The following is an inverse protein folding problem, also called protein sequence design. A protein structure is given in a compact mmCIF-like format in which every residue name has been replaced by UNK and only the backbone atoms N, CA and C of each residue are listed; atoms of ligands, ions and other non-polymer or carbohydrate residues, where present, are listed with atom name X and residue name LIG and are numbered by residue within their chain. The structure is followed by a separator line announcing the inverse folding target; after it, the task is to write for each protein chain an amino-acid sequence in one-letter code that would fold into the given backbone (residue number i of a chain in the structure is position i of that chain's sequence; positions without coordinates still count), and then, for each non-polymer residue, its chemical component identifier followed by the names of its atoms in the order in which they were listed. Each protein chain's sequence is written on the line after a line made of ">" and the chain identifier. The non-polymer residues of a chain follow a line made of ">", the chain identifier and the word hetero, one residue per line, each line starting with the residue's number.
data_IF_782099415139
#
_entry.id   IF_782099415139
#
_cell.length_a   1.000
_cell.length_b   1.000
_cell.length_c   1.000
_cell.angle_alpha   90.00
_cell.angle_beta   90.00
_cell.angle_gamma   90.00
#
_symmetry.space_group_name_H-M   'P 1'
#
loop_
_entity.id
_entity.type
_entity.pdbx_description
1 polymer ?
#
# COMPACT_ATOMS: atom_id res chain seq x y z
N UNK A 1 15.63 -13.91 12.47
CA UNK A 1 14.55 -14.26 13.34
C UNK A 1 14.17 -12.89 13.66
N UNK A 2 14.37 -12.00 15.12
CA UNK A 2 14.18 -11.14 15.55
C UNK A 2 13.92 -9.53 14.90
N UNK A 3 14.58 -9.63 13.74
CA UNK A 3 15.36 -8.23 12.79
C UNK A 3 13.79 -8.34 12.06
N UNK A 4 13.15 -9.19 11.61
CA UNK A 4 12.28 -9.38 10.35
C UNK A 4 10.88 -9.69 11.32
N UNK A 5 10.58 -9.48 12.59
CA UNK A 5 9.68 -9.58 13.29
C UNK A 5 9.41 -8.32 13.95
N UNK A 6 10.05 -7.29 14.06
CA UNK A 6 10.93 -6.48 13.94
C UNK A 6 10.47 -5.43 12.66
N UNK A 7 10.45 -5.54 11.80
CA UNK A 7 10.19 -5.06 10.63
C UNK A 7 9.39 -5.06 10.14
N UNK A 8 8.39 -6.20 10.30
CA UNK A 8 6.66 -6.25 10.24
C UNK A 8 5.85 -5.73 11.01
N UNK A 9 6.62 -5.68 12.51
CA UNK A 9 5.36 -5.01 12.86
C UNK A 9 5.94 -3.02 13.38
N UNK A 10 6.68 -2.71 12.67
CA UNK A 10 7.19 -1.47 11.92
C UNK A 10 6.26 -1.39 11.02
N UNK A 11 6.57 -2.25 9.93
CA UNK A 11 5.83 -1.88 8.77
C UNK A 11 4.47 -1.74 8.64
N UNK A 12 3.72 -2.53 10.00
CA UNK A 12 2.22 -2.63 10.26
C UNK A 12 1.61 -1.00 11.01
N UNK A 13 2.31 -0.45 12.00
CA UNK A 13 2.15 1.16 12.65
C UNK A 13 2.72 1.55 11.48
N UNK A 14 3.69 1.95 10.74
CA UNK A 14 3.50 2.67 9.84
C UNK A 14 2.19 2.41 8.91
N UNK A 15 1.99 1.60 8.35
CA UNK A 15 0.50 1.81 7.73
C UNK A 15 -0.49 1.88 8.27
N UNK A 16 -0.71 2.01 9.67
CA UNK A 16 -1.67 2.62 10.64
C UNK A 16 -1.55 3.98 10.67
N UNK A 17 -0.74 4.48 10.99
CA UNK A 17 0.18 6.11 10.61
C UNK A 17 -0.68 6.34 9.81
N UNK A 18 -0.20 5.76 8.51
CA UNK A 18 -0.54 6.88 7.49
C UNK A 18 -1.82 6.25 7.38
N UNK A 19 -2.99 5.44 7.44
CA UNK A 19 -4.13 5.42 7.28
C UNK A 19 -5.05 6.46 8.14
N UNK A 20 -4.26 6.63 9.38
CA UNK A 20 -4.99 7.33 10.50
C UNK A 20 -5.27 8.98 9.66
N UNK A 21 -3.66 8.83 9.16
CA UNK A 21 -2.96 10.48 8.33
C UNK A 21 -4.18 10.41 7.47
N UNK A 22 -4.63 9.68 6.32
CA UNK A 22 -5.66 10.36 5.12
C UNK A 22 -7.26 10.09 5.88
N UNK A 23 -7.58 9.11 6.58
CA UNK A 23 -8.70 10.01 7.64
C UNK A 23 -8.85 10.95 8.53
N UNK A 24 -7.94 11.28 9.08
CA UNK A 24 -8.40 12.67 10.01
C UNK A 24 -7.92 13.93 9.35
N UNK A 25 -6.61 14.02 8.54
CA UNK A 25 -6.15 15.27 8.39
C UNK A 25 -6.84 16.10 7.24
N UNK A 26 -7.29 16.71 7.24
CA UNK A 26 -8.00 17.78 6.09
C UNK A 26 -6.65 18.46 5.45
N UNK A 27 -6.62 18.07 4.35
CA UNK A 27 -5.55 18.63 3.28
C UNK A 27 -5.96 19.83 2.01
N UNK A 28 -7.51 20.09 2.20
CA UNK A 28 -7.78 21.09 2.19
C UNK A 28 -6.80 22.49 2.05
N UNK A 29 -7.15 23.10 3.64
CA UNK A 29 -6.25 24.78 3.74
C UNK A 29 -4.92 24.17 3.10
N UNK A 30 -4.29 23.33 3.51
CA UNK A 30 -2.60 22.75 3.15
C UNK A 30 -2.36 23.18 1.66
N UNK A 31 -3.38 22.66 0.85
CA UNK A 31 -2.93 22.74 -0.24
C UNK A 31 -3.68 23.95 -1.13
N UNK A 32 -4.14 24.91 -0.35
CA UNK A 32 -5.04 26.17 -0.76
C UNK A 32 -3.58 27.01 -0.08
N UNK A 33 -3.03 26.74 1.41
CA UNK A 33 -1.69 27.71 1.47
C UNK A 33 -0.43 27.37 0.36
N UNK A 34 -0.30 26.16 -0.07
CA UNK A 34 0.89 26.05 -1.05
C UNK A 34 0.86 26.52 -1.95
N UNK A 35 -0.65 27.07 -2.26
CA UNK A 35 -0.80 27.56 -3.92
C UNK A 35 0.05 29.03 -3.74
N UNK A 36 -0.67 29.37 -2.55
CA UNK A 36 0.04 30.79 -2.50
C UNK A 36 1.27 30.93 -2.09
N UNK A 37 1.84 30.10 -1.19
CA UNK A 37 3.52 30.31 -0.38
C UNK A 37 3.87 28.42 0.18
N UNK A 38 5.24 28.36 -0.39
CA UNK A 38 5.81 27.22 -0.24
C UNK A 38 6.01 27.32 1.37
N UNK A 39 5.76 25.86 1.67
CA UNK A 39 5.42 25.66 3.06
C UNK A 39 6.08 24.08 3.03
N UNK A 40 7.64 23.81 3.59
CA UNK A 40 7.97 22.22 3.56
C UNK A 40 6.53 21.32 3.71
N UNK A 41 6.44 21.55 5.39
CA UNK A 41 5.89 21.10 6.17
C UNK A 41 4.13 20.65 6.05
N UNK A 42 3.44 21.37 5.32
CA UNK A 42 2.55 21.60 4.52
C UNK A 42 2.58 20.73 3.22
N UNK A 43 3.51 20.73 2.84
CA UNK A 43 3.84 19.89 1.47
C UNK A 43 4.08 18.44 1.57
N UNK A 44 4.99 17.75 2.72
CA UNK A 44 5.35 16.84 2.84
C UNK A 44 3.96 15.99 4.10
N UNK A 45 3.00 16.67 4.79
CA UNK A 45 1.72 16.74 4.99
C UNK A 45 1.13 16.34 4.04
N UNK A 46 0.40 17.29 3.10
CA UNK A 46 -0.07 16.91 1.91
C UNK A 46 -0.09 15.47 0.97
N UNK A 47 1.41 15.48 0.85
CA UNK A 47 1.72 14.05 0.17
C UNK A 47 1.54 12.95 1.11
N UNK A 48 1.16 12.90 2.37
CA UNK A 48 1.21 11.83 3.21
C UNK A 48 0.45 11.54 3.43
N UNK A 49 -1.35 12.44 3.81
CA UNK A 49 -2.45 12.81 3.66
C UNK A 49 -3.28 13.12 2.82
N UNK A 50 -2.77 13.24 1.46
CA UNK A 50 -4.20 13.88 0.54
C UNK A 50 -4.54 12.34 -0.22
N UNK A 51 -5.63 11.78 -0.08
CA UNK A 51 -6.43 10.52 -0.61
C UNK A 51 -5.63 9.84 -1.55
N UNK A 52 -5.17 10.37 -2.94
CA UNK A 52 -4.41 9.48 -3.99
C UNK A 52 -3.29 9.36 -3.62
N UNK A 53 -2.67 10.20 -2.97
CA UNK A 53 -1.21 9.71 -2.46
C UNK A 53 -0.91 8.82 -1.26
N UNK A 54 -1.94 9.27 -0.56
CA UNK A 54 -1.88 7.96 0.49
C UNK A 54 -2.42 6.37 0.61
N UNK A 55 -3.20 6.71 -0.47
CA UNK A 55 -3.67 5.54 -1.18
C UNK A 55 -2.43 4.43 -1.46
N UNK A 56 -1.52 5.78 -2.61
CA UNK A 56 -0.54 4.69 -2.69
C UNK A 56 0.71 4.41 -1.79
N UNK A 57 0.87 5.14 -0.42
CA UNK A 57 1.33 4.75 0.42
C UNK A 57 1.24 3.51 1.05
N UNK A 58 -0.38 3.58 1.49
CA UNK A 58 -1.10 2.45 2.07
C UNK A 58 -0.79 1.37 1.19
N UNK A 59 -0.98 1.14 0.19
CA UNK A 59 -0.53 0.08 -1.10
C UNK A 59 0.60 -0.91 -1.04
N UNK A 60 2.01 0.41 -0.79
CA UNK A 60 3.34 -0.21 -0.43
C UNK A 60 3.37 -0.98 0.35
N UNK A 61 2.79 -0.12 1.76
CA UNK A 61 3.37 -0.78 2.72
C UNK A 61 1.86 -2.08 3.17
N UNK A 62 1.29 -2.03 2.66
CA UNK A 62 0.21 -3.47 2.44
C UNK A 62 1.19 -4.66 1.93
N UNK A 63 1.35 -4.34 0.61
CA UNK A 63 1.97 -5.48 -0.06
C UNK A 63 3.57 -5.69 0.68
N UNK A 64 4.46 -4.81 1.02
CA UNK A 64 5.57 -5.11 2.08
C UNK A 64 4.76 -6.09 2.92
N UNK A 65 3.80 -5.69 3.91
CA UNK A 65 3.21 -6.79 5.06
C UNK A 65 3.51 -8.06 4.93
N UNK A 66 2.15 -8.19 3.38
CA UNK A 66 2.20 -9.39 2.94
C UNK A 66 3.16 -10.26 2.61
N UNK A 67 4.28 -9.60 1.90
CA UNK A 67 5.66 -10.61 1.54
C UNK A 67 6.60 -10.94 2.83
N UNK A 68 6.50 -9.83 3.77
CA UNK A 68 7.06 -10.18 5.21
C UNK A 68 6.16 -11.11 5.89
N UNK A 69 4.77 -10.98 5.90
CA UNK A 69 4.57 -12.37 6.67
C UNK A 69 4.37 -13.58 5.61
N UNK A 70 4.74 -13.45 4.65
CA UNK A 70 5.17 -14.90 3.88
C UNK A 70 6.62 -15.20 3.93
N UNK A 71 6.98 -14.19 4.08
CA UNK A 71 8.79 -14.89 4.87
C UNK A 71 9.15 -15.03 5.98
N UNK A 72 8.20 -14.97 6.88
CA UNK A 72 7.77 -15.25 8.17
C UNK A 72 7.49 -16.89 8.62
N UNK A 73 6.19 -17.10 7.89
CA UNK A 73 5.97 -18.16 7.58
C UNK A 73 6.44 -19.14 6.81
N UNK A 74 7.61 -19.13 6.15
CA UNK A 74 8.87 -19.53 5.28
C UNK A 74 9.64 -20.23 5.91
N UNK A 75 9.89 -19.18 6.82
CA UNK A 75 11.17 -19.53 7.84
C UNK A 75 10.86 -20.43 8.74
N UNK A 76 9.39 -20.68 9.94
CA UNK A 76 8.95 -21.68 10.01
C UNK A 76 8.65 -22.82 9.45
N UNK A 77 8.52 -22.89 8.15
CA UNK A 77 8.30 -24.00 7.39
C UNK A 77 9.08 -24.79 6.33
N UNK A 78 10.30 -24.66 6.46
CA UNK A 78 11.60 -25.24 5.67
C UNK A 78 13.08 -24.73 6.59
N UNK A 79 12.74 -23.88 7.40
CA UNK A 79 13.56 -23.67 8.43
C UNK A 79 14.65 -23.04 8.09
N UNK A 80 15.74 -21.95 8.57
CA UNK A 80 16.33 -20.91 8.00
C UNK A 80 17.20 -21.59 7.16
N UNK A 81 18.24 -22.25 7.24
CA UNK A 81 19.11 -23.07 5.97
C UNK A 81 19.14 -22.99 4.75
N UNK A 82 17.84 -23.62 5.15
CA UNK A 82 16.85 -23.35 3.53
C UNK A 82 16.65 -22.15 2.71
N UNK A 83 16.82 -21.17 3.21
CA UNK A 83 16.48 -20.19 3.12
C UNK A 83 17.42 -19.04 2.41
N UNK A 84 17.75 -18.89 1.05
CA UNK A 84 18.83 -17.62 0.81
C UNK A 84 18.44 -16.19 0.57
N UNK A 85 19.23 -15.58 1.91
CA UNK A 85 18.42 -14.19 1.97
C UNK A 85 19.02 -13.67 1.45
N UNK A 86 19.27 -12.97 -0.04
CA UNK A 86 18.93 -12.03 -1.43
C UNK A 86 17.54 -12.37 -2.00
N UNK A 87 17.57 -13.74 -2.26
CA UNK A 87 16.41 -14.41 -3.14
C UNK A 87 14.94 -13.73 -2.13
N UNK A 88 15.10 -13.98 -0.85
CA UNK A 88 13.92 -13.72 0.14
C UNK A 88 13.83 -12.36 0.35
N UNK A 89 14.75 -11.03 0.34
CA UNK A 89 14.56 -9.84 0.28
C UNK A 89 14.20 -9.90 -1.05
N UNK A 90 14.93 -10.35 -2.10
CA UNK A 90 13.80 -9.89 -3.53
C UNK A 90 12.07 -10.21 -3.48
N UNK A 91 12.11 -10.83 -2.68
CA UNK A 91 10.48 -11.54 -2.78
C UNK A 91 9.90 -10.59 -2.03
N UNK A 92 10.47 -10.12 -0.97
CA UNK A 92 9.83 -8.81 0.19
C UNK A 92 9.21 -8.22 -0.34
N UNK A 93 10.90 -7.23 -1.14
CA UNK A 93 10.72 -6.02 -1.93
C UNK A 93 9.66 -6.11 -3.13
N UNK A 94 9.33 -7.35 -3.71
CA UNK A 94 8.33 -8.04 -4.97
C UNK A 94 7.13 -7.80 -4.02
N UNK A 95 6.93 -7.63 -2.95
CA UNK A 95 5.05 -7.40 -2.27
C UNK A 95 5.22 -5.84 -2.53
N UNK A 96 5.74 -5.44 -2.06
CA UNK A 96 6.24 -3.85 -2.09
C UNK A 96 5.31 -2.86 -3.38
N UNK A 97 6.31 -3.69 -4.58
CA UNK A 97 6.47 -3.59 -6.02
C UNK A 97 4.66 -3.97 -6.40
N UNK A 98 4.37 -5.30 -6.00
CA UNK A 98 3.07 -5.71 -6.45
C UNK A 98 2.25 -4.41 -5.86
N UNK A 99 1.91 -4.01 -4.59
CA UNK A 99 0.97 -3.06 -3.67
C UNK A 99 1.11 -1.42 -4.72
N UNK A 100 2.18 -1.38 -5.31
CA UNK A 100 2.24 -0.27 -5.96
C UNK A 100 1.71 -0.18 -7.06
N UNK A 101 1.95 -1.42 -7.94
CA UNK A 101 1.00 -1.95 -8.79
C UNK A 101 0.05 -1.88 -9.35
N UNK A 102 -0.95 -2.51 -8.40
CA UNK A 102 -2.41 -2.29 -7.68
C UNK A 102 -2.93 -1.09 -7.37
N UNK A 103 -2.06 0.09 -7.22
CA UNK A 103 -2.44 1.18 -6.73
C UNK A 103 -2.32 2.01 -7.93
N UNK A 104 -1.26 1.59 -9.07
CA UNK A 104 -1.22 2.20 -10.28
C UNK A 104 -2.47 1.89 -11.10
N UNK A 105 -2.64 0.61 -11.15
CA UNK A 105 -4.10 0.15 -11.69
C UNK A 105 -5.44 0.59 -11.45
N UNK A 106 -5.11 0.99 -9.92
CA UNK A 106 -6.69 1.44 -9.66
C UNK A 106 -6.72 3.09 -9.84
N UNK A 107 -5.85 3.96 -10.01
CA UNK A 107 -5.74 5.48 -10.23
C UNK A 107 -6.08 4.89 -11.63
N UNK A 108 -5.23 4.19 -12.54
CA UNK A 108 -5.96 4.48 -14.15
C UNK A 108 -7.38 4.17 -14.23
N UNK A 109 -7.65 3.04 -13.50
CA UNK A 109 -9.53 2.88 -13.75
C UNK A 109 -10.00 3.95 -12.74
N UNK A 110 -9.53 4.43 -12.25
CA UNK A 110 -10.46 5.72 -11.40
C UNK A 110 -10.11 7.13 -12.35
N UNK A 111 -9.37 7.49 -12.90
CA UNK A 111 -9.04 8.53 -13.66
C UNK A 111 -9.62 8.36 -15.71
N UNK A 112 -9.77 6.70 -15.94
CA UNK A 112 -10.80 6.70 -16.89
C UNK A 112 -12.48 6.57 -16.64
N UNK A 113 -12.58 6.20 -15.53
CA UNK A 113 -14.11 6.23 -15.23
C UNK A 113 -14.72 7.51 -14.76
N UNK A 114 -13.98 8.16 -13.85
CA UNK A 114 -14.65 9.86 -13.68
C UNK A 114 -13.64 11.15 -13.74
N UNK A 115 -14.39 12.08 -14.49
CA UNK A 115 -13.85 13.13 -14.56
C UNK A 115 -13.04 14.29 -13.52
N UNK A 116 -13.77 13.67 -12.38
CA UNK A 116 -13.01 14.34 -10.93
C UNK A 116 -12.50 13.52 -9.58
N UNK A 117 -11.97 12.55 -9.90
CA UNK A 117 -11.56 11.79 -8.84
C UNK A 117 -11.55 12.29 -7.52
N UNK A 118 -11.74 11.79 -6.51
CA UNK A 118 -11.18 12.28 -4.75
C UNK A 118 -11.30 14.10 -4.78
N UNK A 119 -11.87 14.65 -5.51
CA UNK A 119 -12.56 15.63 -4.70
C UNK A 119 -13.59 15.87 -3.70
N UNK A 120 -14.42 15.02 -3.53
CA UNK A 120 -15.38 15.17 -2.45
C UNK A 120 -15.17 13.78 -2.25
N UNK A 121 -14.13 13.51 -1.52
CA UNK A 121 -14.09 12.00 -0.31
C UNK A 121 -14.41 12.32 0.58
N UNK A 122 -15.45 11.66 1.10
CA UNK A 122 -16.25 11.55 2.62
C UNK A 122 -14.85 10.57 3.39
N UNK A 123 -15.42 10.56 4.22
CA UNK A 123 -14.51 9.35 5.37
C UNK A 123 -14.68 8.12 5.35
N UNK A 124 -16.59 8.14 5.48
CA UNK A 124 -16.81 6.68 5.28
C UNK A 124 -16.06 5.92 3.65
N UNK A 125 -16.34 6.38 2.42
CA UNK A 125 -15.68 6.11 1.24
C UNK A 125 -13.87 5.88 1.56
N UNK A 126 -13.40 6.93 2.17
CA UNK A 126 -12.19 6.67 2.54
C UNK A 126 -11.56 5.68 3.08
N UNK A 127 -12.92 5.30 4.35
CA UNK A 127 -12.31 3.94 5.27
C UNK A 127 -12.88 2.61 4.30
N UNK A 128 -13.22 2.77 2.94
CA UNK A 128 -13.72 1.58 2.45
C UNK A 128 -12.96 1.10 1.53
N UNK A 129 -12.60 2.30 0.80
CA UNK A 129 -11.67 2.29 -0.12
C UNK A 129 -9.85 1.66 0.65
N UNK A 130 -9.81 2.24 1.18
CA UNK A 130 -8.04 2.46 1.98
C UNK A 130 -8.15 0.98 2.24
N UNK A 131 -9.41 0.55 3.17
CA UNK A 131 -9.64 -0.85 3.94
C UNK A 131 -9.37 -1.96 2.43
N UNK A 132 -10.33 -1.95 1.36
CA UNK A 132 -10.36 -2.88 0.57
C UNK A 132 -9.27 -3.08 0.15
N UNK A 133 -8.17 -2.01 -0.83
CA UNK A 133 -7.16 -1.72 -1.62
C UNK A 133 -5.79 -2.27 -0.83
N UNK A 134 -5.66 -1.69 1.02
CA UNK A 134 -4.72 -2.30 1.54
C UNK A 134 -5.06 -3.62 1.83
N UNK A 135 -6.17 -4.57 1.67
CA UNK A 135 -6.28 -6.11 2.04
C UNK A 135 -6.17 -6.70 0.34
N UNK A 136 -6.17 -5.86 -0.71
CA UNK A 136 -5.96 -6.60 -2.02
C UNK A 136 -4.57 -6.36 -1.97
N UNK A 137 -3.63 -5.59 -1.67
CA UNK A 137 -2.14 -5.15 -1.76
C UNK A 137 -1.12 -6.15 -1.49
N UNK A 138 -1.82 -6.31 0.24
CA UNK A 138 -1.47 -7.70 1.18
C UNK A 138 -1.55 -9.10 0.66
N UNK A 139 -2.70 -9.14 -0.03
CA UNK A 139 -3.19 -10.56 -0.83
C UNK A 139 -1.91 -10.94 -2.01
N UNK A 140 -2.06 -9.25 -2.41
CA UNK A 140 -0.65 -9.73 -4.07
C UNK A 140 0.70 -9.90 -3.46
N UNK A 141 0.94 -9.47 -2.34
CA UNK A 141 2.52 -9.43 -1.57
C UNK A 141 2.45 -11.13 -0.58
N UNK A 142 1.67 -11.21 -0.28
CA UNK A 142 1.13 -12.46 0.57
C UNK A 142 1.20 -13.79 -0.27
N UNK A 143 0.62 -13.95 -1.21
CA UNK A 143 0.42 -14.76 -2.35
C UNK A 143 0.30 -14.26 -3.82
N UNK A 144 1.31 -14.09 -4.04
CA UNK A 144 1.31 -13.83 -6.21
C UNK A 144 0.63 -14.73 -6.68
N UNK A 145 0.90 -15.99 -6.14
CA UNK A 145 0.13 -17.04 -6.85
C UNK A 145 -1.87 -16.97 -6.90
N UNK A 146 -2.10 -16.30 -5.96
CA UNK A 146 -3.73 -16.19 -6.48
C UNK A 146 -3.72 -14.98 -7.22
N UNK A 147 -3.19 -13.88 -7.42
CA UNK A 147 -3.59 -12.83 -8.52
C UNK A 147 -3.08 -13.67 -9.78
N UNK A 148 -2.15 -14.26 -9.92
CA UNK A 148 -1.92 -15.21 -11.39
C UNK A 148 -3.62 -16.18 -11.61
N UNK A 149 -3.77 -16.91 -10.26
CA UNK A 149 -5.00 -17.89 -9.93
C UNK A 149 -6.44 -17.03 -10.94
N UNK A 150 -6.51 -15.44 -10.00
CA UNK A 150 -7.62 -14.66 -10.41
C UNK A 150 -7.34 -14.21 -11.88
N UNK A 151 -5.96 -13.82 -12.21
CA UNK A 151 -5.67 -13.37 -13.99
C UNK A 151 -6.23 -14.65 -14.76
N UNK A 152 -5.84 -15.61 -14.77
CA UNK A 152 -5.94 -17.09 -14.96
C UNK A 152 -7.75 -16.96 -15.50
N UNK A 153 -8.42 -16.71 -14.46
CA UNK A 153 -9.94 -16.65 -14.96
C UNK A 153 -10.48 -15.64 -15.87
N UNK A 154 -10.01 -14.86 -15.36
CA UNK A 154 -10.10 -13.44 -16.45
C UNK A 154 -10.43 -13.61 -18.37
N UNK A 155 -11.44 -13.98 -18.86
CA UNK A 155 -11.32 -14.33 -20.09
C UNK A 155 -10.92 -13.11 -21.17
N UNK A 156 -9.51 -13.61 -21.67
CA UNK A 156 -8.78 -12.93 -22.57
C UNK A 156 -7.16 -12.92 -22.78
N UNK A 157 -6.63 -13.12 -21.99
CA UNK A 157 -5.09 -13.60 -21.77
C UNK A 157 -5.12 -15.26 -21.96
#
# INVERSE_FOLDING_TARGET
>A
MLPKYLLTFVCLILWLLTFSMGAFVDTNPLRANLAQQFHIVDFLLVVAAWIPTNLGILSVFAGLSGGLCRSLLRSLEVGLEQIRPGKENSRILGGAVAGLLFYLSLMAGAFLLMSHPFETTTKEQYFRVAGVVSFLCFLAGFRPDLLRRVLDKLPGF
#
